data_IF_821541944780
#
_entry.id   IF_821541944780
#
_cell.length_a   1.000
_cell.length_b   1.000
_cell.length_c   1.000
_cell.angle_alpha   90.00
_cell.angle_beta   90.00
_cell.angle_gamma   90.00
#
_symmetry.space_group_name_H-M   'P 1'
#
loop_
_entity.id
_entity.type
_entity.pdbx_description
1 polymer ?
2 non-polymer ?
3 non-polymer ?
4 water ?
#
# COMPACT_ATOMS: atom_id res chain seq x y z
N UNK A 4 16.57 18.92 20.87
CA UNK A 4 17.03 19.69 19.69
C UNK A 4 17.98 18.87 18.81
N UNK A 5 17.49 17.69 18.40
CA UNK A 5 18.33 16.71 17.72
C UNK A 5 18.60 17.20 16.30
N UNK A 6 19.77 16.84 15.79
CA UNK A 6 20.09 17.04 14.38
C UNK A 6 19.31 16.00 13.58
N UNK A 7 18.62 16.50 12.54
CA UNK A 7 18.05 15.68 11.48
C UNK A 7 18.91 15.89 10.24
N UNK A 8 19.37 14.77 9.70
CA UNK A 8 20.28 14.76 8.56
C UNK A 8 19.56 15.18 7.28
N UNK A 9 18.23 14.94 7.26
CA UNK A 9 17.34 15.18 6.14
C UNK A 9 17.13 16.69 5.94
N UNK A 10 17.09 17.41 7.07
CA UNK A 10 16.85 18.84 7.07
C UNK A 10 18.01 19.54 6.36
N UNK A 11 19.20 18.93 6.41
CA UNK A 11 20.42 19.58 6.00
C UNK A 11 20.76 19.29 4.53
N UNK A 12 19.82 18.74 3.76
CA UNK A 12 20.14 18.32 2.40
C UNK A 12 20.37 19.52 1.47
N UNK A 13 19.97 20.73 1.85
CA UNK A 13 20.20 21.89 1.01
C UNK A 13 21.65 22.34 1.13
N UNK A 14 22.43 21.67 1.98
CA UNK A 14 23.84 21.97 2.14
C UNK A 14 24.66 21.34 1.01
N UNK A 15 24.07 20.40 0.24
CA UNK A 15 24.81 19.65 -0.76
C UNK A 15 25.19 20.57 -1.91
N UNK A 16 26.45 20.42 -2.35
CA UNK A 16 26.95 21.16 -3.49
C UNK A 16 26.23 20.71 -4.77
N UNK A 17 26.16 19.38 -4.93
CA UNK A 17 25.59 18.76 -6.12
C UNK A 17 24.06 18.84 -6.06
N UNK A 18 23.50 19.03 -7.26
CA UNK A 18 22.06 19.13 -7.44
C UNK A 18 21.54 17.95 -8.27
N UNK A 19 20.21 17.84 -8.32
CA UNK A 19 19.56 16.69 -8.93
C UNK A 19 19.86 16.66 -10.42
N UNK A 20 19.66 17.82 -11.06
CA UNK A 20 19.83 17.97 -12.50
C UNK A 20 21.31 17.85 -12.91
N UNK A 21 22.22 17.92 -11.93
CA UNK A 21 23.65 17.66 -12.17
C UNK A 21 23.88 16.17 -12.43
N UNK A 22 23.16 15.30 -11.72
CA UNK A 22 23.38 13.87 -11.82
C UNK A 22 22.35 13.16 -12.70
N UNK A 23 21.13 13.74 -12.83
CA UNK A 23 20.01 13.09 -13.52
C UNK A 23 19.40 13.98 -14.61
N UNK A 24 19.02 13.33 -15.73
CA UNK A 24 18.07 13.83 -16.72
C UNK A 24 16.64 13.51 -16.31
N UNK A 25 15.74 14.49 -16.40
CA UNK A 25 14.31 14.30 -16.16
C UNK A 25 13.61 13.90 -17.48
N UNK A 26 12.49 13.19 -17.37
CA UNK A 26 11.68 12.81 -18.53
C UNK A 26 10.20 13.07 -18.19
N UNK A 27 9.29 12.20 -18.61
CA UNK A 27 7.85 12.50 -18.60
C UNK A 27 7.31 12.48 -17.18
N UNK A 28 6.03 12.83 -17.05
CA UNK A 28 5.33 12.69 -15.77
C UNK A 28 4.74 11.29 -15.71
N UNK A 29 4.34 10.89 -14.50
CA UNK A 29 3.71 9.59 -14.26
C UNK A 29 2.74 9.67 -13.08
N UNK A 30 2.63 10.82 -12.40
CA UNK A 30 1.79 10.94 -11.21
C UNK A 30 1.79 12.36 -10.64
N UNK A 31 1.00 13.25 -11.28
CA UNK A 31 0.76 14.62 -10.81
C UNK A 31 -0.31 14.63 -9.70
N UNK A 32 -0.17 15.61 -8.80
CA UNK A 32 -1.07 15.81 -7.68
C UNK A 32 -0.95 17.22 -7.08
N UNK A 33 -1.53 17.42 -5.90
CA UNK A 33 -1.56 18.74 -5.25
C UNK A 33 -0.16 19.14 -4.78
N UNK A 34 0.56 18.19 -4.16
CA UNK A 34 1.76 18.45 -3.38
C UNK A 34 3.03 18.14 -4.18
N UNK A 35 2.92 17.16 -5.08
CA UNK A 35 4.08 16.53 -5.67
C UNK A 35 3.79 16.14 -7.11
N UNK A 36 4.87 15.99 -7.88
CA UNK A 36 4.85 15.43 -9.21
C UNK A 36 5.80 14.25 -9.22
N UNK A 37 5.39 13.12 -9.81
CA UNK A 37 6.28 11.98 -10.05
C UNK A 37 6.71 12.01 -11.52
N UNK A 38 8.03 12.08 -11.80
CA UNK A 38 8.57 11.95 -13.15
C UNK A 38 9.56 10.78 -13.30
N UNK A 39 9.70 10.25 -14.51
CA UNK A 39 10.74 9.28 -14.80
C UNK A 39 12.05 10.05 -14.96
N UNK A 40 13.17 9.56 -14.39
CA UNK A 40 14.47 10.16 -14.68
C UNK A 40 15.50 9.13 -15.16
N UNK A 41 16.53 9.66 -15.83
CA UNK A 41 17.67 8.89 -16.32
C UNK A 41 18.89 9.38 -15.55
N UNK A 42 19.67 8.45 -15.00
CA UNK A 42 20.88 8.78 -14.25
C UNK A 42 22.02 8.91 -15.26
N UNK A 43 22.63 10.10 -15.33
CA UNK A 43 23.53 10.43 -16.42
C UNK A 43 24.65 9.41 -16.51
N UNK A 44 25.25 9.04 -15.36
CA UNK A 44 26.46 8.23 -15.35
C UNK A 44 26.19 6.78 -15.78
N UNK A 45 24.98 6.28 -15.48
CA UNK A 45 24.73 4.85 -15.55
C UNK A 45 23.76 4.52 -16.68
N UNK A 46 23.11 5.58 -17.22
CA UNK A 46 21.96 5.48 -18.10
C UNK A 46 20.89 4.56 -17.51
N UNK A 47 20.80 4.52 -16.17
CA UNK A 47 19.79 3.75 -15.45
C UNK A 47 18.61 4.66 -15.08
N UNK A 48 17.38 4.14 -15.31
CA UNK A 48 16.19 4.95 -15.18
C UNK A 48 15.57 4.72 -13.80
N UNK A 49 15.05 5.82 -13.23
CA UNK A 49 14.43 5.81 -11.91
C UNK A 49 13.11 6.59 -11.94
N UNK A 50 12.41 6.53 -10.80
CA UNK A 50 11.27 7.39 -10.50
C UNK A 50 11.77 8.52 -9.61
N UNK A 51 11.36 9.75 -9.89
CA UNK A 51 11.67 10.83 -8.96
C UNK A 51 10.38 11.55 -8.59
N UNK A 52 10.07 11.60 -7.28
CA UNK A 52 8.92 12.34 -6.76
C UNK A 52 9.36 13.74 -6.35
N UNK A 53 8.86 14.77 -7.05
CA UNK A 53 9.29 16.15 -6.84
C UNK A 53 8.27 16.88 -5.97
N UNK A 54 8.59 17.05 -4.68
CA UNK A 54 7.65 17.55 -3.69
C UNK A 54 7.84 19.04 -3.41
N UNK A 55 6.72 19.73 -3.11
CA UNK A 55 6.72 21.16 -2.81
C UNK A 55 6.69 21.34 -1.29
N UNK A 56 7.73 22.00 -0.77
CA UNK A 56 7.96 22.11 0.66
C UNK A 56 6.94 23.06 1.29
N UNK A 57 6.45 24.03 0.50
CA UNK A 57 5.44 24.98 0.97
C UNK A 57 4.12 24.25 1.19
N UNK A 58 3.89 23.18 0.40
CA UNK A 58 2.62 22.48 0.40
C UNK A 58 2.61 21.33 1.44
N UNK A 59 3.69 20.56 1.55
CA UNK A 59 3.87 19.78 2.78
C UNK A 59 5.35 19.54 3.05
N UNK A 60 5.60 18.95 4.22
CA UNK A 60 6.92 18.61 4.70
C UNK A 60 7.06 17.09 4.59
N UNK A 61 7.91 16.59 3.65
CA UNK A 61 8.00 15.15 3.38
C UNK A 61 8.96 14.36 4.28
N UNK A 62 9.41 14.99 5.39
CA UNK A 62 10.43 14.41 6.23
C UNK A 62 9.92 13.06 6.75
N UNK A 63 8.77 13.01 7.42
CA UNK A 63 8.34 11.75 8.00
C UNK A 63 8.44 10.64 6.93
N UNK A 64 8.04 10.95 5.68
CA UNK A 64 8.10 9.98 4.60
C UNK A 64 9.54 9.51 4.38
N UNK A 65 10.46 10.45 4.18
CA UNK A 65 11.83 10.13 3.85
C UNK A 65 12.49 9.35 4.98
N UNK A 66 12.08 9.57 6.22
CA UNK A 66 12.78 8.91 7.32
C UNK A 66 12.35 7.45 7.34
N UNK A 67 11.10 7.20 6.94
CA UNK A 67 10.59 5.83 6.92
C UNK A 67 11.28 5.06 5.79
N UNK A 68 11.42 5.71 4.63
CA UNK A 68 12.04 5.08 3.49
C UNK A 68 13.50 4.71 3.78
N UNK A 69 14.23 5.59 4.45
CA UNK A 69 15.61 5.35 4.84
C UNK A 69 15.73 4.12 5.74
N UNK A 70 14.84 4.04 6.73
CA UNK A 70 14.93 2.99 7.73
C UNK A 70 14.48 1.63 7.18
N UNK A 71 13.40 1.60 6.38
CA UNK A 71 12.68 0.37 6.06
C UNK A 71 12.66 0.02 4.57
N UNK A 72 13.40 0.75 3.71
CA UNK A 72 13.45 0.51 2.27
C UNK A 72 14.21 -0.77 1.87
N UNK A 73 15.19 -1.14 2.71
CA UNK A 73 15.97 -2.38 2.64
C UNK A 73 15.02 -3.59 2.59
N UNK A 74 13.78 -3.42 3.05
CA UNK A 74 12.83 -4.52 2.93
C UNK A 74 12.68 -4.82 1.43
N UNK A 75 12.76 -6.11 1.05
CA UNK A 75 12.65 -6.53 -0.34
C UNK A 75 11.41 -6.01 -1.02
N UNK A 76 10.28 -6.05 -0.28
CA UNK A 76 8.97 -5.72 -0.82
C UNK A 76 8.51 -4.30 -0.46
N UNK A 77 9.44 -3.39 -0.16
CA UNK A 77 9.13 -1.98 0.06
C UNK A 77 9.99 -1.16 -0.89
N UNK A 78 9.33 -0.20 -1.55
CA UNK A 78 9.94 0.68 -2.52
C UNK A 78 11.22 1.20 -1.89
N UNK A 79 12.26 1.32 -2.70
CA UNK A 79 13.60 1.59 -2.20
C UNK A 79 14.07 2.97 -2.64
N UNK A 80 14.48 3.75 -1.64
CA UNK A 80 15.05 5.07 -1.89
C UNK A 80 16.46 4.89 -2.43
N UNK A 81 16.86 5.74 -3.39
CA UNK A 81 18.06 5.58 -4.17
C UNK A 81 18.87 6.87 -4.21
N UNK A 82 18.19 8.02 -4.05
CA UNK A 82 18.86 9.28 -3.83
C UNK A 82 17.81 10.23 -3.28
N UNK A 83 18.26 11.44 -2.89
CA UNK A 83 17.37 12.49 -2.40
C UNK A 83 18.15 13.80 -2.35
N UNK A 84 17.43 14.89 -2.63
CA UNK A 84 17.98 16.23 -2.75
C UNK A 84 17.01 17.28 -2.22
N UNK A 85 17.57 18.49 -2.05
CA UNK A 85 16.85 19.67 -1.63
C UNK A 85 17.51 20.89 -2.30
N UNK A 86 16.74 21.68 -3.05
CA UNK A 86 17.27 22.88 -3.70
C UNK A 86 16.77 24.14 -2.98
N UNK A 87 16.05 23.97 -1.86
CA UNK A 87 15.34 25.06 -1.20
C UNK A 87 13.83 24.84 -1.21
N UNK A 88 13.25 24.80 -2.43
CA UNK A 88 11.82 24.82 -2.71
C UNK A 88 11.23 23.41 -2.83
N UNK A 89 12.03 22.47 -3.33
CA UNK A 89 11.56 21.18 -3.79
C UNK A 89 12.44 20.07 -3.19
N UNK A 90 11.80 19.00 -2.71
CA UNK A 90 12.51 17.78 -2.30
C UNK A 90 12.34 16.77 -3.41
N UNK A 91 13.45 16.16 -3.81
CA UNK A 91 13.46 15.25 -4.95
C UNK A 91 13.75 13.83 -4.49
N UNK A 92 12.71 13.03 -4.25
CA UNK A 92 12.86 11.66 -3.78
C UNK A 92 13.01 10.68 -4.95
N UNK A 93 14.20 10.11 -5.07
CA UNK A 93 14.51 9.23 -6.18
C UNK A 93 14.39 7.78 -5.70
N UNK A 94 13.60 6.96 -6.39
CA UNK A 94 13.39 5.56 -6.04
C UNK A 94 13.41 4.72 -7.30
N UNK A 95 13.56 3.40 -7.11
CA UNK A 95 13.45 2.48 -8.24
C UNK A 95 12.10 2.74 -8.92
N UNK A 96 12.12 2.70 -10.25
CA UNK A 96 10.93 2.85 -11.06
C UNK A 96 10.19 1.52 -11.17
N UNK A 97 8.87 1.55 -11.00
CA UNK A 97 8.04 0.36 -11.04
C UNK A 97 7.59 0.13 -12.48
N UNK A 98 8.33 -0.69 -13.23
CA UNK A 98 8.03 -0.92 -14.63
C UNK A 98 6.87 -1.90 -14.80
N UNK A 99 6.46 -2.59 -13.73
CA UNK A 99 5.56 -3.74 -13.86
C UNK A 99 4.09 -3.34 -13.82
N UNK A 100 3.83 -2.09 -13.49
CA UNK A 100 2.47 -1.62 -13.40
C UNK A 100 1.90 -1.89 -12.02
N UNK A 101 0.64 -1.48 -11.81
CA UNK A 101 -0.11 -1.80 -10.61
C UNK A 101 -0.41 -3.29 -10.61
N UNK A 102 -0.33 -3.86 -9.42
CA UNK A 102 -0.34 -5.29 -9.23
C UNK A 102 -1.73 -5.84 -9.51
N UNK A 103 -2.78 -5.15 -9.02
CA UNK A 103 -4.14 -5.66 -9.12
C UNK A 103 -4.59 -5.70 -10.57
N UNK A 104 -4.28 -4.62 -11.26
CA UNK A 104 -4.65 -4.49 -12.65
C UNK A 104 -4.06 -5.67 -13.41
N UNK A 105 -2.73 -5.80 -13.34
CA UNK A 105 -2.00 -6.86 -14.03
C UNK A 105 -2.65 -8.21 -13.71
N UNK A 106 -2.87 -8.47 -12.42
CA UNK A 106 -3.47 -9.71 -11.99
C UNK A 106 -4.88 -9.91 -12.57
N UNK A 107 -5.71 -8.85 -12.70
CA UNK A 107 -7.07 -9.00 -13.21
C UNK A 107 -7.12 -9.27 -14.71
N UNK A 108 -6.05 -8.87 -15.43
CA UNK A 108 -5.86 -9.13 -16.85
C UNK A 108 -5.20 -10.49 -17.07
N UNK A 109 -4.93 -11.24 -16.02
CA UNK A 109 -4.51 -12.62 -16.13
C UNK A 109 -5.72 -13.56 -15.97
N UNK A 110 -6.24 -14.11 -17.06
CA UNK A 110 -7.49 -14.85 -16.99
C UNK A 110 -7.32 -16.24 -16.41
N UNK A 111 -6.08 -16.73 -16.29
CA UNK A 111 -5.82 -18.06 -15.74
C UNK A 111 -5.24 -17.95 -14.33
N UNK A 112 -5.52 -16.84 -13.64
CA UNK A 112 -5.10 -16.66 -12.26
C UNK A 112 -5.84 -17.67 -11.36
N UNK A 113 -5.17 -18.11 -10.29
CA UNK A 113 -5.69 -19.15 -9.41
C UNK A 113 -5.61 -18.68 -7.97
N UNK A 114 -6.24 -19.43 -7.04
CA UNK A 114 -6.21 -19.15 -5.62
C UNK A 114 -4.79 -19.24 -5.05
N UNK A 115 -4.10 -20.28 -5.53
CA UNK A 115 -2.74 -20.54 -5.14
C UNK A 115 -1.84 -19.33 -5.42
N UNK A 116 -1.99 -18.67 -6.57
CA UNK A 116 -1.22 -17.46 -6.87
C UNK A 116 -1.65 -16.34 -5.94
N UNK A 117 -2.98 -16.23 -5.72
CA UNK A 117 -3.59 -15.22 -4.82
C UNK A 117 -2.98 -15.29 -3.42
N UNK A 118 -2.79 -16.52 -2.88
CA UNK A 118 -2.30 -16.68 -1.53
C UNK A 118 -0.85 -16.24 -1.46
N UNK A 119 -0.03 -16.68 -2.44
CA UNK A 119 1.35 -16.21 -2.55
C UNK A 119 1.41 -14.68 -2.60
N UNK A 120 0.53 -14.03 -3.38
CA UNK A 120 0.56 -12.58 -3.44
C UNK A 120 0.23 -11.97 -2.10
N UNK A 121 -0.81 -12.48 -1.43
CA UNK A 121 -1.18 -11.91 -0.15
C UNK A 121 -0.13 -12.17 0.93
N UNK A 122 0.45 -13.37 0.94
CA UNK A 122 1.52 -13.71 1.87
C UNK A 122 2.65 -12.70 1.81
N UNK A 123 3.10 -12.35 0.59
CA UNK A 123 4.25 -11.47 0.41
C UNK A 123 3.91 -10.06 0.92
N UNK A 124 2.67 -9.60 0.63
CA UNK A 124 2.26 -8.25 0.99
C UNK A 124 2.05 -8.18 2.50
N UNK A 125 1.48 -9.25 3.10
CA UNK A 125 1.06 -9.21 4.48
C UNK A 125 2.23 -9.44 5.42
N UNK A 126 3.17 -10.32 5.02
CA UNK A 126 4.50 -10.39 5.61
C UNK A 126 5.15 -9.00 5.77
N UNK A 127 5.13 -8.20 4.71
CA UNK A 127 5.72 -6.86 4.69
C UNK A 127 5.00 -5.92 5.67
N UNK A 128 3.69 -6.11 5.85
CA UNK A 128 2.92 -5.21 6.69
C UNK A 128 3.08 -5.67 8.15
N UNK A 129 3.21 -7.00 8.35
CA UNK A 129 3.46 -7.50 9.69
C UNK A 129 4.75 -6.87 10.21
N UNK A 130 5.76 -6.75 9.36
CA UNK A 130 7.01 -6.13 9.75
C UNK A 130 6.80 -4.65 10.08
N UNK A 131 6.13 -3.90 9.21
CA UNK A 131 5.92 -2.47 9.44
C UNK A 131 5.17 -2.23 10.74
N UNK A 132 4.07 -2.95 10.93
CA UNK A 132 3.24 -2.78 12.10
C UNK A 132 4.08 -3.00 13.35
N UNK A 133 4.89 -4.05 13.29
CA UNK A 133 5.80 -4.47 14.35
C UNK A 133 6.85 -3.42 14.73
N UNK A 134 7.10 -2.42 13.89
CA UNK A 134 8.02 -1.34 14.22
C UNK A 134 7.21 -0.07 14.51
N UNK A 135 5.90 -0.25 14.79
CA UNK A 135 4.96 0.85 14.94
C UNK A 135 4.94 1.81 13.74
N UNK A 136 4.96 1.23 12.53
CA UNK A 136 4.60 1.97 11.34
C UNK A 136 3.25 1.49 10.85
N UNK A 137 2.41 2.46 10.43
CA UNK A 137 1.18 2.17 9.70
C UNK A 137 1.18 2.96 8.41
N UNK A 138 0.65 2.32 7.35
CA UNK A 138 0.77 2.83 5.99
C UNK A 138 -0.30 3.90 5.73
N UNK A 139 -1.55 3.50 6.00
CA UNK A 139 -2.71 4.37 6.06
C UNK A 139 -3.15 4.90 4.70
N UNK A 140 -2.59 4.39 3.58
CA UNK A 140 -3.11 4.66 2.25
C UNK A 140 -2.83 3.42 1.41
N UNK A 141 -3.04 2.25 2.01
CA UNK A 141 -2.64 1.01 1.38
C UNK A 141 -3.68 0.57 0.32
N UNK A 142 -4.10 1.51 -0.52
CA UNK A 142 -4.98 1.17 -1.62
C UNK A 142 -4.21 0.45 -2.72
N UNK A 143 -4.92 -0.32 -3.57
CA UNK A 143 -4.27 -1.14 -4.58
C UNK A 143 -3.27 -0.40 -5.49
N UNK A 144 -3.56 0.86 -5.80
CA UNK A 144 -2.73 1.60 -6.73
C UNK A 144 -1.36 1.88 -6.12
N UNK A 145 -1.20 1.55 -4.83
CA UNK A 145 0.01 1.83 -4.07
C UNK A 145 0.82 0.54 -3.88
N UNK A 146 0.40 -0.53 -4.57
CA UNK A 146 1.12 -1.79 -4.58
C UNK A 146 1.38 -2.12 -6.05
N UNK A 147 2.66 -2.21 -6.39
CA UNK A 147 3.09 -2.20 -7.78
C UNK A 147 4.12 -3.30 -8.02
N UNK A 148 4.31 -3.59 -9.31
CA UNK A 148 5.34 -4.52 -9.76
C UNK A 148 6.57 -3.71 -10.21
N UNK A 149 7.76 -4.08 -9.70
CA UNK A 149 8.99 -3.42 -10.14
C UNK A 149 9.41 -3.90 -11.54
N UNK A 150 8.91 -5.06 -11.97
CA UNK A 150 9.16 -5.52 -13.32
C UNK A 150 8.05 -6.47 -13.73
N UNK A 151 8.16 -6.90 -14.99
CA UNK A 151 7.14 -7.69 -15.64
C UNK A 151 7.31 -9.19 -15.35
N UNK A 152 8.30 -9.60 -14.53
CA UNK A 152 8.50 -11.01 -14.20
C UNK A 152 7.29 -11.67 -13.53
N UNK A 153 6.49 -10.91 -12.78
CA UNK A 153 5.34 -11.50 -12.12
C UNK A 153 5.73 -12.41 -10.95
N UNK A 154 6.99 -12.39 -10.51
CA UNK A 154 7.38 -12.97 -9.22
C UNK A 154 6.80 -12.14 -8.06
N UNK A 155 6.41 -12.78 -6.93
CA UNK A 155 6.21 -12.05 -5.67
C UNK A 155 7.45 -11.30 -5.15
N UNK A 156 8.66 -11.65 -5.57
CA UNK A 156 9.81 -10.81 -5.24
C UNK A 156 9.73 -9.45 -5.97
N UNK A 157 8.87 -9.33 -6.99
CA UNK A 157 8.76 -8.09 -7.77
C UNK A 157 7.86 -7.07 -7.07
N UNK A 158 7.07 -7.55 -6.10
CA UNK A 158 6.03 -6.75 -5.47
C UNK A 158 6.70 -5.66 -4.63
N UNK A 159 6.17 -4.43 -4.73
CA UNK A 159 6.65 -3.30 -3.95
C UNK A 159 5.48 -2.51 -3.38
N UNK A 160 5.52 -2.22 -2.07
CA UNK A 160 4.55 -1.30 -1.48
C UNK A 160 5.13 0.09 -1.55
N UNK A 161 4.30 1.05 -1.97
CA UNK A 161 4.72 2.38 -2.40
C UNK A 161 3.94 3.50 -1.69
N UNK A 162 4.34 4.74 -2.04
CA UNK A 162 3.77 5.97 -1.48
C UNK A 162 3.53 5.84 0.05
N UNK A 163 4.58 6.20 0.81
CA UNK A 163 4.53 6.24 2.27
C UNK A 163 4.17 7.64 2.79
N UNK A 164 3.26 8.31 2.04
CA UNK A 164 3.03 9.73 2.19
C UNK A 164 2.06 10.06 3.31
N UNK A 165 1.25 9.09 3.79
CA UNK A 165 0.36 9.33 4.92
C UNK A 165 0.71 8.35 6.04
N UNK A 166 1.92 7.81 6.00
CA UNK A 166 2.30 6.78 6.97
C UNK A 166 2.81 7.43 8.25
N UNK A 167 2.61 6.72 9.37
CA UNK A 167 2.81 7.27 10.70
C UNK A 167 3.74 6.35 11.46
N UNK A 168 4.86 6.93 11.95
CA UNK A 168 5.74 6.33 12.94
C UNK A 168 5.18 6.64 14.33
N UNK A 169 4.64 5.61 14.99
CA UNK A 169 4.24 5.74 16.39
C UNK A 169 5.33 6.43 17.22
N UNK A 170 5.25 7.76 17.38
CA UNK A 170 6.16 8.50 18.26
C UNK A 170 5.58 8.56 19.68
N UNK A 171 6.07 9.52 20.48
CA UNK A 171 5.50 9.81 21.79
C UNK A 171 6.27 11.00 22.38
N UNK A 172 5.85 11.42 23.59
CA UNK A 172 6.48 12.53 24.31
C UNK A 172 7.99 12.51 24.13
N UNK A 173 8.60 13.71 24.24
CA UNK A 173 10.02 13.97 24.00
C UNK A 173 10.37 13.76 22.53
N UNK A 174 9.37 13.59 21.66
CA UNK A 174 9.57 13.35 20.23
C UNK A 174 10.35 12.05 19.96
N UNK A 175 9.89 10.97 20.60
CA UNK A 175 10.69 9.77 20.77
C UNK A 175 9.99 8.57 20.12
N UNK A 176 10.73 7.90 19.22
CA UNK A 176 10.21 6.86 18.35
C UNK A 176 10.02 5.60 19.19
N UNK A 177 8.92 4.87 18.98
CA UNK A 177 8.47 3.77 19.83
C UNK A 177 8.11 2.53 19.00
N UNK A 178 8.08 1.37 19.66
CA UNK A 178 7.56 0.16 19.08
C UNK A 178 6.16 -0.03 19.65
N UNK A 179 5.33 -0.93 19.09
CA UNK A 179 4.12 -1.40 19.75
C UNK A 179 4.35 -2.39 20.89
N UNK A 180 5.59 -2.84 21.06
CA UNK A 180 5.83 -3.76 22.16
C UNK A 180 6.32 -3.00 23.39
N UNK A 181 6.98 -1.86 23.15
CA UNK A 181 7.44 -0.99 24.22
C UNK A 181 6.83 0.40 24.13
N UNK A 182 5.88 0.70 25.03
CA UNK A 182 5.56 2.08 25.37
C UNK A 182 5.42 2.16 26.88
N UNK A 183 6.51 1.85 27.61
CA UNK A 183 6.58 2.04 29.05
C UNK A 183 6.56 3.52 29.39
N UNK A 184 6.86 4.36 28.38
CA UNK A 184 6.46 5.76 28.40
C UNK A 184 4.95 5.85 28.18
N UNK A 185 4.17 5.48 29.22
CA UNK A 185 2.72 5.42 29.13
C UNK A 185 2.21 6.50 28.18
N UNK A 186 1.73 6.07 26.98
CA UNK A 186 1.06 6.92 26.00
C UNK A 186 -0.46 6.80 26.22
N UNK A 187 -1.21 7.86 25.91
CA UNK A 187 -2.66 7.86 26.18
C UNK A 187 -3.27 6.62 25.53
N UNK A 188 -4.10 5.80 26.23
CA UNK A 188 -4.95 4.82 25.54
C UNK A 188 -5.86 5.42 24.46
N UNK A 189 -5.72 6.75 24.24
CA UNK A 189 -6.23 7.46 23.07
C UNK A 189 -5.41 7.07 21.82
N UNK A 190 -4.12 7.45 21.79
CA UNK A 190 -3.24 7.25 20.65
C UNK A 190 -2.40 5.99 20.89
N UNK A 191 -3.06 4.95 21.42
CA UNK A 191 -2.74 3.56 21.15
C UNK A 191 -3.81 3.01 20.20
N UNK A 192 -5.05 3.54 20.36
CA UNK A 192 -6.21 3.08 19.60
C UNK A 192 -6.26 3.75 18.24
N UNK A 193 -5.71 4.96 18.11
CA UNK A 193 -5.47 5.59 16.82
C UNK A 193 -4.63 4.67 15.93
N UNK A 194 -3.46 4.28 16.45
CA UNK A 194 -2.57 3.34 15.79
C UNK A 194 -3.13 1.92 15.82
N UNK A 195 -3.83 1.56 16.90
CA UNK A 195 -4.49 0.26 16.95
C UNK A 195 -5.59 0.12 15.88
N UNK A 196 -6.17 1.25 15.49
CA UNK A 196 -7.16 1.32 14.42
C UNK A 196 -6.44 1.30 13.07
N UNK A 197 -5.54 2.27 12.87
CA UNK A 197 -4.88 2.44 11.58
C UNK A 197 -4.12 1.19 11.16
N UNK A 198 -3.79 0.29 12.10
CA UNK A 198 -3.27 -1.02 11.72
C UNK A 198 -4.38 -1.79 11.00
N UNK A 199 -5.53 -1.86 11.64
CA UNK A 199 -6.64 -2.66 11.14
C UNK A 199 -7.24 -2.05 9.85
N UNK A 200 -7.02 -0.77 9.54
CA UNK A 200 -7.40 -0.25 8.23
C UNK A 200 -6.49 -0.78 7.14
N UNK A 201 -5.20 -0.73 7.39
CA UNK A 201 -4.23 -1.36 6.51
C UNK A 201 -4.74 -2.77 6.25
N UNK A 202 -5.27 -3.46 7.25
CA UNK A 202 -5.64 -4.85 7.03
C UNK A 202 -6.92 -4.90 6.21
N UNK A 203 -7.84 -3.98 6.50
CA UNK A 203 -9.06 -3.88 5.73
C UNK A 203 -8.71 -3.65 4.24
N UNK A 204 -7.87 -2.65 3.96
CA UNK A 204 -7.42 -2.38 2.59
C UNK A 204 -6.83 -3.63 1.90
N UNK A 205 -6.15 -4.51 2.66
CA UNK A 205 -5.68 -5.78 2.14
C UNK A 205 -6.84 -6.74 1.88
N UNK A 206 -7.88 -6.70 2.73
CA UNK A 206 -9.10 -7.47 2.43
C UNK A 206 -9.76 -7.03 1.11
N UNK A 207 -9.77 -5.74 0.85
CA UNK A 207 -10.37 -5.28 -0.39
C UNK A 207 -9.61 -5.87 -1.58
N UNK A 208 -8.29 -5.75 -1.55
CA UNK A 208 -7.44 -6.38 -2.55
C UNK A 208 -7.77 -7.86 -2.73
N UNK A 209 -7.81 -8.66 -1.65
CA UNK A 209 -8.01 -10.08 -1.78
C UNK A 209 -9.39 -10.38 -2.41
N UNK A 210 -10.41 -9.63 -1.96
CA UNK A 210 -11.75 -9.76 -2.51
C UNK A 210 -11.73 -9.59 -4.02
N UNK A 211 -11.07 -8.53 -4.48
CA UNK A 211 -11.07 -8.20 -5.89
C UNK A 211 -10.21 -9.14 -6.74
N UNK A 212 -9.04 -9.56 -6.22
CA UNK A 212 -8.21 -10.57 -6.88
C UNK A 212 -9.05 -11.80 -7.19
N UNK A 213 -9.95 -12.17 -6.27
CA UNK A 213 -10.60 -13.49 -6.29
C UNK A 213 -11.78 -13.53 -7.26
N UNK A 214 -12.43 -12.37 -7.44
CA UNK A 214 -13.69 -12.26 -8.16
C UNK A 214 -13.65 -11.28 -9.34
N UNK A 215 -12.78 -10.29 -9.30
CA UNK A 215 -12.69 -9.34 -10.39
C UNK A 215 -13.69 -8.21 -10.19
N UNK A 216 -14.23 -8.09 -8.98
CA UNK A 216 -14.97 -6.89 -8.63
C UNK A 216 -14.62 -6.51 -7.21
N UNK A 217 -14.71 -5.19 -6.91
CA UNK A 217 -14.48 -4.67 -5.56
C UNK A 217 -15.74 -4.93 -4.72
N UNK A 218 -15.62 -5.14 -3.39
CA UNK A 218 -16.79 -5.50 -2.57
C UNK A 218 -17.81 -4.39 -2.26
N UNK A 219 -17.41 -3.12 -2.41
CA UNK A 219 -18.26 -2.01 -1.98
C UNK A 219 -18.55 -1.01 -3.10
N UNK A 220 -18.27 -1.36 -4.36
CA UNK A 220 -18.51 -0.48 -5.50
C UNK A 220 -18.55 -1.31 -6.77
N UNK A 221 -19.38 -0.87 -7.74
CA UNK A 221 -19.60 -1.57 -8.98
C UNK A 221 -18.83 -0.91 -10.13
N UNK A 222 -18.38 0.33 -9.89
CA UNK A 222 -17.90 1.21 -10.94
C UNK A 222 -17.62 2.59 -10.36
N UNK A 223 -17.07 3.55 -11.15
CA UNK A 223 -16.78 4.90 -10.66
C UNK A 223 -17.98 5.87 -10.59
N UNK A 224 -19.11 5.39 -11.09
CA UNK A 224 -20.34 6.17 -11.08
C UNK A 224 -20.97 6.09 -9.70
N UNK A 225 -20.63 5.06 -8.93
CA UNK A 225 -21.23 4.88 -7.62
C UNK A 225 -20.92 6.10 -6.76
N UNK A 226 -21.90 6.50 -5.95
CA UNK A 226 -21.79 7.70 -5.13
C UNK A 226 -21.06 7.38 -3.82
N UNK A 227 -20.43 8.39 -3.18
CA UNK A 227 -19.80 8.20 -1.87
C UNK A 227 -20.77 7.60 -0.84
N UNK A 228 -21.98 8.19 -0.74
CA UNK A 228 -22.92 7.87 0.30
C UNK A 228 -23.30 6.39 0.27
N UNK A 229 -23.39 5.82 -0.94
CA UNK A 229 -23.88 4.46 -1.10
C UNK A 229 -22.76 3.44 -0.92
N UNK A 230 -21.51 3.87 -1.18
CA UNK A 230 -20.32 3.08 -0.88
C UNK A 230 -20.09 3.00 0.63
N UNK A 231 -20.02 4.16 1.31
CA UNK A 231 -19.99 4.22 2.77
C UNK A 231 -21.16 3.42 3.39
N UNK A 232 -22.33 3.48 2.76
CA UNK A 232 -23.47 2.80 3.31
C UNK A 232 -23.24 1.28 3.33
N UNK A 233 -22.67 0.72 2.24
CA UNK A 233 -22.38 -0.70 2.12
C UNK A 233 -21.24 -1.12 3.06
N UNK A 234 -20.23 -0.24 3.21
CA UNK A 234 -19.11 -0.51 4.09
C UNK A 234 -19.67 -0.69 5.51
N UNK A 235 -20.48 0.31 5.93
CA UNK A 235 -21.18 0.32 7.19
C UNK A 235 -22.11 -0.88 7.44
N UNK A 236 -22.87 -1.32 6.43
CA UNK A 236 -23.80 -2.45 6.54
C UNK A 236 -23.06 -3.69 7.04
N UNK A 237 -21.78 -3.80 6.65
CA UNK A 237 -20.91 -4.86 7.11
C UNK A 237 -21.37 -6.25 6.68
N UNK A 238 -22.17 -6.30 5.60
CA UNK A 238 -22.39 -7.57 4.91
C UNK A 238 -21.83 -7.44 3.50
N UNK A 239 -21.55 -8.61 2.89
CA UNK A 239 -21.12 -8.69 1.50
C UNK A 239 -21.36 -10.12 0.98
N UNK A 240 -21.53 -10.21 -0.34
CA UNK A 240 -21.70 -11.48 -0.99
C UNK A 240 -20.42 -12.27 -0.87
N UNK A 241 -20.54 -13.49 -0.36
CA UNK A 241 -19.50 -14.47 -0.57
C UNK A 241 -20.16 -15.68 -1.21
N UNK A 242 -21.18 -15.35 -2.04
CA UNK A 242 -22.04 -16.30 -2.71
C UNK A 242 -22.27 -15.84 -4.14
N UNK A 243 -22.28 -16.79 -5.09
CA UNK A 243 -22.79 -16.52 -6.44
C UNK A 243 -21.71 -16.73 -7.48
N UNK A 244 -22.08 -16.66 -8.76
CA UNK A 244 -21.24 -17.13 -9.85
C UNK A 244 -19.74 -16.99 -9.62
N UNK A 245 -19.33 -15.80 -9.16
CA UNK A 245 -17.93 -15.51 -8.92
C UNK A 245 -17.38 -16.30 -7.73
N UNK A 246 -18.18 -16.47 -6.67
CA UNK A 246 -17.73 -17.02 -5.41
C UNK A 246 -17.98 -18.51 -5.27
N UNK A 247 -19.12 -18.99 -5.80
CA UNK A 247 -19.46 -20.39 -5.72
C UNK A 247 -18.19 -21.26 -5.72
N UNK A 248 -17.29 -20.97 -6.67
CA UNK A 248 -16.17 -21.84 -6.97
C UNK A 248 -14.97 -21.66 -6.02
N UNK A 249 -14.92 -20.53 -5.30
CA UNK A 249 -13.78 -20.20 -4.47
C UNK A 249 -13.86 -21.02 -3.18
N UNK A 250 -12.73 -21.49 -2.66
CA UNK A 250 -12.72 -22.32 -1.46
C UNK A 250 -13.23 -21.54 -0.24
N UNK A 251 -13.82 -22.28 0.73
CA UNK A 251 -14.45 -21.70 1.92
C UNK A 251 -13.38 -21.08 2.81
N UNK A 252 -12.18 -21.65 2.73
CA UNK A 252 -11.01 -21.09 3.40
C UNK A 252 -10.81 -19.63 3.01
N UNK A 253 -10.89 -19.35 1.69
CA UNK A 253 -10.59 -18.01 1.21
C UNK A 253 -11.70 -17.07 1.66
N UNK A 254 -12.96 -17.52 1.52
CA UNK A 254 -14.09 -16.67 1.89
C UNK A 254 -14.01 -16.33 3.37
N UNK A 255 -13.66 -17.35 4.15
CA UNK A 255 -13.50 -17.20 5.59
C UNK A 255 -12.52 -16.07 5.92
N UNK A 256 -11.34 -16.12 5.29
CA UNK A 256 -10.29 -15.13 5.51
C UNK A 256 -10.80 -13.74 5.13
N UNK A 257 -11.51 -13.68 4.00
CA UNK A 257 -12.00 -12.40 3.49
C UNK A 257 -12.94 -11.78 4.51
N UNK A 258 -13.88 -12.59 5.05
CA UNK A 258 -14.87 -12.11 6.03
C UNK A 258 -14.18 -11.50 7.25
N UNK A 259 -13.10 -12.16 7.73
CA UNK A 259 -12.46 -11.69 8.96
C UNK A 259 -11.50 -10.54 8.70
N UNK A 260 -11.07 -10.33 7.43
CA UNK A 260 -10.21 -9.20 7.08
C UNK A 260 -11.02 -7.93 6.84
N UNK A 261 -12.23 -8.08 6.28
CA UNK A 261 -13.16 -6.98 6.04
C UNK A 261 -14.15 -6.85 7.21
N UNK A 262 -14.06 -7.75 8.20
CA UNK A 262 -14.89 -7.67 9.39
C UNK A 262 -15.07 -6.21 9.79
N UNK A 263 -16.34 -5.82 10.02
CA UNK A 263 -16.77 -4.43 10.15
C UNK A 263 -16.27 -3.83 11.47
N UNK A 264 -16.13 -4.69 12.50
CA UNK A 264 -15.63 -4.32 13.82
C UNK A 264 -14.10 -4.40 13.88
N UNK A 265 -13.38 -3.26 14.01
CA UNK A 265 -11.91 -3.26 14.02
C UNK A 265 -11.31 -4.19 15.08
N UNK A 266 -12.02 -4.41 16.19
CA UNK A 266 -11.48 -5.14 17.32
C UNK A 266 -11.50 -6.64 17.03
N UNK A 267 -12.42 -7.09 16.16
CA UNK A 267 -12.46 -8.50 15.79
C UNK A 267 -11.84 -8.75 14.40
N UNK A 268 -11.33 -7.68 13.77
CA UNK A 268 -10.63 -7.78 12.50
C UNK A 268 -9.24 -8.39 12.70
N UNK A 269 -8.91 -9.38 11.87
CA UNK A 269 -7.61 -10.02 11.88
C UNK A 269 -6.47 -8.99 11.81
N UNK A 270 -5.35 -9.44 12.39
CA UNK A 270 -4.05 -8.80 12.31
C UNK A 270 -3.29 -9.41 11.14
N UNK A 271 -2.26 -8.70 10.67
CA UNK A 271 -1.26 -9.30 9.80
C UNK A 271 -0.70 -10.57 10.43
N UNK A 272 -0.46 -10.55 11.73
CA UNK A 272 0.01 -11.73 12.44
C UNK A 272 -0.92 -12.93 12.22
N UNK A 273 -2.23 -12.66 12.35
CA UNK A 273 -3.29 -13.68 12.32
C UNK A 273 -3.68 -14.05 10.89
N UNK A 274 -3.73 -13.06 10.02
CA UNK A 274 -3.81 -13.36 8.60
C UNK A 274 -2.80 -14.47 8.28
N UNK A 275 -1.52 -14.29 8.66
CA UNK A 275 -0.45 -15.21 8.25
C UNK A 275 -0.55 -16.57 8.93
N UNK A 276 -1.47 -16.72 9.89
CA UNK A 276 -1.69 -18.00 10.55
C UNK A 276 -2.92 -18.72 9.99
N UNK A 277 -3.74 -17.99 9.23
CA UNK A 277 -4.92 -18.56 8.58
C UNK A 277 -4.51 -19.66 7.61
N UNK A 278 -5.20 -20.82 7.58
CA UNK A 278 -4.82 -21.93 6.70
C UNK A 278 -4.78 -21.63 5.20
N UNK A 279 -5.47 -20.55 4.79
CA UNK A 279 -5.47 -20.13 3.39
C UNK A 279 -4.06 -19.69 3.00
N UNK A 280 -3.49 -18.83 3.83
CA UNK A 280 -2.08 -18.51 3.78
C UNK A 280 -1.20 -19.72 4.06
N UNK A 281 -1.43 -20.44 5.18
CA UNK A 281 -0.45 -21.42 5.69
C UNK A 281 -0.46 -22.67 4.81
N UNK A 282 -1.66 -23.16 4.43
CA UNK A 282 -1.75 -24.39 3.65
C UNK A 282 -2.00 -24.10 2.17
N UNK A 283 -1.24 -23.14 1.62
CA UNK A 283 -1.23 -22.76 0.20
C UNK A 283 -1.08 -23.99 -0.72
N UNK A 284 -0.31 -24.99 -0.27
CA UNK A 284 0.07 -26.14 -1.09
C UNK A 284 -1.16 -26.97 -1.47
N UNK A 285 -2.28 -26.84 -0.75
CA UNK A 285 -3.46 -27.66 -0.98
C UNK A 285 -4.57 -26.86 -1.67
N UNK A 286 -4.26 -25.61 -2.04
CA UNK A 286 -5.12 -24.73 -2.84
C UNK A 286 -5.08 -25.08 -4.33
N UNK A 287 -6.13 -24.71 -5.10
CA UNK A 287 -6.21 -25.01 -6.53
C UNK A 287 -5.41 -24.05 -7.43
N UNK A 288 -4.87 -24.63 -8.52
CA UNK A 288 -4.01 -23.93 -9.48
C UNK A 288 -4.80 -23.60 -10.75
N UNK A 289 -6.02 -24.16 -10.87
CA UNK A 289 -6.90 -23.91 -12.00
C UNK A 289 -7.63 -22.56 -11.85
N UNK A 290 -8.18 -22.09 -12.97
CA UNK A 290 -8.56 -20.71 -13.07
C UNK A 290 -9.76 -20.40 -12.19
N UNK A 291 -9.81 -19.11 -11.82
CA UNK A 291 -10.93 -18.50 -11.11
C UNK A 291 -11.97 -18.08 -12.15
N UNK A 292 -13.25 -18.01 -11.72
CA UNK A 292 -14.34 -17.48 -12.50
C UNK A 292 -14.58 -16.03 -12.10
N UNK A 293 -13.96 -15.09 -12.80
CA UNK A 293 -13.97 -13.70 -12.33
C UNK A 293 -14.62 -12.82 -13.40
N UNK A 294 -15.18 -11.68 -12.99
CA UNK A 294 -15.56 -10.66 -13.95
C UNK A 294 -14.26 -10.22 -14.62
N UNK A 295 -14.31 -10.04 -15.94
CA UNK A 295 -13.18 -9.45 -16.64
C UNK A 295 -13.48 -7.97 -16.93
N UNK A 296 -13.34 -7.10 -15.91
CA UNK A 296 -13.58 -5.67 -16.10
C UNK A 296 -12.53 -4.80 -15.37
N UNK A 297 -11.23 -4.88 -15.75
CA UNK A 297 -10.17 -4.25 -14.96
C UNK A 297 -10.29 -2.73 -14.80
N UNK A 298 -10.80 -2.06 -15.85
CA UNK A 298 -10.84 -0.61 -15.91
C UNK A 298 -12.06 -0.10 -15.13
N UNK A 299 -13.17 -0.82 -15.25
CA UNK A 299 -14.25 -0.61 -14.31
C UNK A 299 -13.71 -0.68 -12.86
N UNK A 300 -13.14 -1.85 -12.48
CA UNK A 300 -12.60 -2.04 -11.13
C UNK A 300 -11.76 -0.85 -10.66
N UNK A 301 -10.85 -0.36 -11.53
CA UNK A 301 -9.97 0.76 -11.21
C UNK A 301 -10.79 1.99 -10.81
N UNK A 302 -11.94 2.18 -11.49
CA UNK A 302 -12.82 3.31 -11.18
C UNK A 302 -13.56 3.10 -9.86
N UNK A 303 -14.15 1.91 -9.71
CA UNK A 303 -14.79 1.47 -8.48
C UNK A 303 -13.84 1.66 -7.31
N UNK A 304 -12.57 1.20 -7.49
CA UNK A 304 -11.54 1.31 -6.47
C UNK A 304 -11.25 2.78 -6.12
N UNK A 305 -11.10 3.64 -7.13
CA UNK A 305 -10.85 5.04 -6.87
C UNK A 305 -12.03 5.68 -6.15
N UNK A 306 -13.27 5.32 -6.54
CA UNK A 306 -14.51 5.82 -5.94
C UNK A 306 -14.62 5.48 -4.45
N UNK A 307 -14.25 4.23 -4.13
CA UNK A 307 -14.17 3.75 -2.75
C UNK A 307 -13.18 4.54 -1.88
N UNK A 308 -11.95 4.80 -2.36
CA UNK A 308 -10.93 5.44 -1.52
C UNK A 308 -11.19 6.95 -1.45
N UNK A 309 -11.95 7.48 -2.40
CA UNK A 309 -12.28 8.90 -2.45
C UNK A 309 -13.42 9.21 -1.47
N UNK A 310 -14.33 8.24 -1.24
CA UNK A 310 -15.35 8.33 -0.21
C UNK A 310 -14.76 8.26 1.21
N UNK A 311 -13.74 7.39 1.40
CA UNK A 311 -13.10 7.24 2.70
C UNK A 311 -12.26 8.45 3.09
N UNK A 312 -11.65 9.11 2.08
CA UNK A 312 -10.64 10.13 2.30
C UNK A 312 -11.28 11.52 2.21
N UNK A 313 -12.61 11.55 2.10
CA UNK A 313 -13.34 12.77 1.77
C UNK A 313 -13.27 13.78 2.92
N UNK A 314 -13.43 13.26 4.15
CA UNK A 314 -13.58 14.05 5.36
C UNK A 314 -12.23 14.60 5.83
N UNK A 315 -11.11 14.22 5.17
CA UNK A 315 -9.76 14.47 5.66
C UNK A 315 -9.15 15.70 4.96
X LIG B 1 3.84 -19.33 -0.60
X LIG B 1 2.65 -18.73 -0.05
X LIG B 1 5.12 -18.94 0.08
X LIG B 1 5.09 -19.02 1.51
X LIG C 1 -14.65 0.68 8.36
X LIG C 1 -15.54 1.81 8.34
X LIG C 1 -13.52 0.81 7.38
X LIG C 1 -12.28 0.96 8.07
X LIG C 1 -11.21 1.45 7.28
X LIG C 1 -11.46 2.87 6.77
X LIG C 1 -11.75 3.86 7.80
#
# INVERSE_FOLDING_TARGET
QTVGVHSIVQQLHRNSIQFTDGYEVKEDIGVGSYSVCKRCIHKATNMEFAVKIIDKSKRDPTEEIEILLRYGQHPNIITLKDVYDDGKYVYVVTELMKGGELLDKILRQKFFSEREASAVLFTITKTVEYLHAQGVVHRDLKPSNILYVDESGNPESIRICDFGFAKQLRAENGLLMTPCYTANFVAPEVLERQGYDAACDIWSLGVLLYTMLTGYTPFANGPDDTPEEILARIGSGKFSLSGGYWNSVSDTAKDLVSKMLHVDPHQRLTAALVLRHPWIVHWDQLPQYQLNRQDAPHLVKGAMAATYSALNRNQSPVLEPVGRSTLAQRRGIKKITSTAL
EDO C1 O1 C2 O2
PEG C1 O1 C2 O2 C3 C4 O4
#
